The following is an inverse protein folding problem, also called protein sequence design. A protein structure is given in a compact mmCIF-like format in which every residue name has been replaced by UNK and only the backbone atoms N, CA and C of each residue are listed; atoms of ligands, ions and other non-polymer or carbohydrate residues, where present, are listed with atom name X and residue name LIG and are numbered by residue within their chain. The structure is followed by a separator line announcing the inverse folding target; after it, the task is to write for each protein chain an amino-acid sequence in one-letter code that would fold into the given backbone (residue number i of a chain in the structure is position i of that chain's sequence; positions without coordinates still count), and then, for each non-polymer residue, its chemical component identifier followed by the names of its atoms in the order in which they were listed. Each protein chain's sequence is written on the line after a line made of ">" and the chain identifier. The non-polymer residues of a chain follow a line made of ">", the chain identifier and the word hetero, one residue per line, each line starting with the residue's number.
data_IF_890478409296
#
_entry.id   IF_890478409296
#
_cell.length_a   1.000
_cell.length_b   1.000
_cell.length_c   1.000
_cell.angle_alpha   90.00
_cell.angle_beta   90.00
_cell.angle_gamma   90.00
#
_symmetry.space_group_name_H-M   'P 1'
#
loop_
_entity.id
_entity.type
_entity.pdbx_description
1 polymer ?
#
# COMPACT_ATOMS: atom_id res chain seq x y z
N UNK A 1 -19.86 9.29 -2.56
CA UNK A 1 -19.08 8.93 -3.96
C UNK A 1 -17.91 10.47 -4.25
N UNK A 2 -17.18 9.75 -3.47
CA UNK A 2 -15.62 10.34 -3.53
C UNK A 2 -14.80 10.11 -4.90
N UNK A 3 -14.30 11.27 -5.03
CA UNK A 3 -13.30 10.71 -6.60
C UNK A 3 -12.53 9.31 -6.30
N UNK A 4 -11.93 8.88 -7.36
CA UNK A 4 -11.25 7.78 -7.60
C UNK A 4 -10.00 8.08 -6.85
N UNK A 5 -9.22 7.02 -6.12
CA UNK A 5 -7.93 7.22 -5.16
C UNK A 5 -6.76 8.50 -6.11
N UNK A 6 -7.09 9.06 -5.82
CA UNK A 6 -6.64 10.20 -6.23
C UNK A 6 -5.31 10.26 -6.34
N UNK A 7 -4.42 11.05 -7.57
CA UNK A 7 -3.19 10.90 -8.42
C UNK A 7 -2.52 10.42 -7.32
N UNK A 8 -2.63 11.20 -5.86
CA UNK A 8 -1.16 10.58 -5.05
C UNK A 8 -1.20 9.77 -4.55
N UNK A 9 -2.19 8.11 -5.08
CA UNK A 9 -1.95 6.82 -3.73
C UNK A 9 -1.23 5.71 -5.65
N UNK A 10 -1.30 6.38 -6.79
CA UNK A 10 -0.89 6.10 -8.18
C UNK A 10 0.95 6.28 -8.16
N UNK A 11 1.01 7.46 -7.74
CA UNK A 11 2.20 8.02 -7.55
C UNK A 11 3.20 7.42 -6.12
N UNK A 12 2.64 7.43 -4.93
CA UNK A 12 3.55 7.17 -3.90
C UNK A 12 3.44 5.50 -4.40
N UNK A 13 2.47 4.62 -4.86
CA UNK A 13 2.82 3.28 -5.30
C UNK A 13 4.13 3.01 -6.33
N UNK A 14 4.21 4.10 -7.10
CA UNK A 14 5.45 3.59 -8.42
C UNK A 14 6.77 4.60 -7.68
N UNK A 15 6.47 5.40 -6.57
CA UNK A 15 8.23 5.75 -6.04
C UNK A 15 8.13 4.18 -5.33
N UNK A 16 7.25 3.69 -4.25
CA UNK A 16 7.82 2.37 -3.60
C UNK A 16 8.12 1.60 -4.52
N UNK A 17 7.36 0.80 -5.48
CA UNK A 17 7.99 0.10 -6.23
C UNK A 17 9.02 0.42 -6.89
N UNK A 18 9.67 1.22 -7.66
CA UNK A 18 10.83 2.17 -8.45
C UNK A 18 12.31 1.64 -7.13
N UNK A 19 11.94 1.55 -6.14
CA UNK A 19 12.50 1.74 -4.56
C UNK A 19 12.90 -0.58 -4.30
N UNK A 20 12.20 -0.71 -5.29
CA UNK A 20 12.25 -2.64 -4.57
C UNK A 20 11.29 -2.56 -3.76
N UNK A 21 10.33 -1.65 -3.15
CA UNK A 21 9.58 -1.98 -1.71
C UNK A 21 7.96 -2.32 -2.37
N UNK A 22 7.06 -2.68 -1.44
CA UNK A 22 5.75 -2.94 -1.43
C UNK A 22 4.50 -2.11 -0.60
N UNK A 23 3.94 -1.84 -1.13
CA UNK A 23 2.60 -0.71 -0.83
C UNK A 23 1.51 -2.17 -0.66
N UNK A 24 0.63 -2.06 0.38
CA UNK A 24 -1.17 -2.67 0.34
C UNK A 24 -1.90 -2.04 1.23
N UNK A 25 -2.91 -2.09 1.23
CA UNK A 25 -4.15 -1.24 2.14
C UNK A 25 -5.25 -2.68 2.78
N UNK A 26 -5.41 -2.48 3.78
CA UNK A 26 -6.31 -3.10 5.22
C UNK A 26 -7.31 -1.91 5.06
N UNK A 27 -8.65 -2.15 4.66
CA UNK A 27 -9.71 -1.39 4.80
C UNK A 27 -11.08 -2.92 5.87
N UNK A 28 -11.84 -2.43 6.87
CA UNK A 28 -12.76 -2.88 6.79
C UNK A 28 -14.00 -2.95 5.75
N UNK A 29 -13.67 -2.05 5.02
CA UNK A 29 -15.01 -1.35 3.86
C UNK A 29 -15.39 -0.27 4.38
N UNK A 30 -16.50 0.31 3.88
CA UNK A 30 -17.17 1.41 3.94
C UNK A 30 -18.50 0.82 4.79
N UNK A 31 -18.33 2.01 5.60
CA UNK A 31 -19.70 1.59 6.85
C UNK A 31 -20.16 3.16 7.36
N UNK A 32 -21.00 3.23 6.69
CA UNK A 32 -21.83 4.61 7.36
C UNK A 32 -21.65 4.67 8.99
N UNK A 33 -22.02 3.86 9.61
CA UNK A 33 -22.37 4.17 11.35
C UNK A 33 -21.24 4.16 11.65
N UNK A 34 -19.85 3.35 12.00
CA UNK A 34 -18.62 2.81 12.49
C UNK A 34 -17.78 3.79 11.52
N UNK A 35 -17.67 4.81 10.37
CA UNK A 35 -16.58 5.17 9.94
C UNK A 35 -15.66 5.11 9.95
N UNK A 36 -14.71 3.05 9.26
CA UNK A 36 -13.59 2.75 10.13
C UNK A 36 -13.22 3.08 9.21
N UNK A 37 -11.39 3.63 9.82
CA UNK A 37 -10.41 4.16 8.93
C UNK A 37 -9.79 3.16 7.53
N UNK A 38 -8.75 3.02 7.56
CA UNK A 38 -7.65 2.62 6.42
C UNK A 38 -6.33 3.01 6.55
N UNK A 39 -6.30 1.01 6.84
CA UNK A 39 -4.16 1.42 6.79
C UNK A 39 -3.53 1.03 5.88
N UNK A 40 -2.42 1.71 5.55
CA UNK A 40 -1.12 1.73 4.33
C UNK A 40 -0.09 1.10 5.07
N UNK A 41 0.13 -0.03 4.52
CA UNK A 41 1.06 -0.66 4.97
C UNK A 41 2.55 -0.84 3.72
N UNK A 42 3.55 -0.46 4.01
CA UNK A 42 4.86 0.43 3.42
C UNK A 42 6.14 -0.21 3.76
N UNK A 43 6.77 -1.29 2.56
CA UNK A 43 7.90 -2.24 3.20
C UNK A 43 8.80 -1.45 2.26
N UNK A 44 10.15 -1.15 2.68
CA UNK A 44 11.12 0.01 2.12
C UNK A 44 12.37 -0.72 2.19
N UNK A 45 13.15 -1.40 1.89
CA UNK A 45 14.69 -1.68 1.77
C UNK A 45 15.15 -0.58 2.07
N UNK A 46 16.30 -0.56 3.78
CA UNK A 46 17.25 -0.48 4.15
C UNK A 46 18.37 0.57 2.96
N UNK A 47 18.53 -0.60 1.60
CA UNK A 47 19.02 -0.03 0.49
C UNK A 47 18.55 -0.12 -0.41
N UNK A 48 18.48 0.80 -0.96
CA UNK A 48 17.29 0.99 -2.49
C UNK A 48 18.14 0.03 -3.47
N UNK A 49 17.51 -1.01 -4.21
CA UNK A 49 17.64 -2.29 -5.19
C UNK A 49 16.60 -1.85 -6.42
N UNK A 50 17.04 -1.90 -7.46
CA UNK A 50 15.86 -2.11 -8.42
C UNK A 50 15.64 -3.36 -8.76
N UNK A 51 15.51 -3.85 -7.86
CA UNK A 51 14.88 -5.38 -8.20
C UNK A 51 13.61 -5.10 -7.76
N UNK A 52 12.43 -5.95 -8.25
CA UNK A 52 11.13 -6.61 -6.99
C UNK A 52 11.24 -6.75 -5.76
N UNK A 53 10.13 -5.91 -4.93
CA UNK A 53 9.96 -6.41 -4.08
C UNK A 53 9.86 -7.83 -3.49
N UNK A 54 11.47 -7.76 -2.69
CA UNK A 54 11.33 -9.66 -2.10
C UNK A 54 10.36 -9.70 -0.38
N UNK A 55 9.68 -8.69 -0.13
CA UNK A 55 9.10 -9.01 0.91
C UNK A 55 7.97 -10.20 0.90
N UNK A 56 7.85 -11.03 1.02
CA UNK A 56 6.74 -12.51 0.97
C UNK A 56 5.47 -12.26 1.85
N UNK A 57 4.83 -11.55 1.68
CA UNK A 57 3.57 -11.85 2.75
C UNK A 57 4.16 -13.17 3.34
N UNK A 58 3.97 -13.38 4.65
CA UNK A 58 3.05 -14.55 5.32
C UNK A 58 1.63 -14.81 5.32
N UNK A 59 1.20 -15.17 4.05
CA UNK A 59 -0.17 -15.56 3.86
C UNK A 59 -0.62 -16.04 5.30
N UNK A 60 -1.08 -15.01 6.09
CA UNK A 60 -1.75 -15.47 7.48
C UNK A 60 -2.47 -16.98 6.59
N UNK A 61 -2.55 -18.38 7.24
CA UNK A 61 -3.56 -19.05 6.85
C UNK A 61 -4.64 -19.06 7.36
#
# INVERSE_FOLDING_TARGET
>A
KGAGPGLGLPIARGVIEGHGGCIWVESEGYDEERCPGTTFHIVLPYTAHRGPCRWKRHANG
#
